data_IF_260402348401
#
_entry.id   IF_260402348401
#
_cell.length_a   1.000
_cell.length_b   1.000
_cell.length_c   1.000
_cell.angle_alpha   90.00
_cell.angle_beta   90.00
_cell.angle_gamma   90.00
#
_symmetry.space_group_name_H-M   'P 1'
#
loop_
_entity.id
_entity.type
_entity.pdbx_description
1 polymer ?
#
# COMPACT_ATOMS: atom_id res chain seq x y z
N UNK A 1 0.59 32.52 10.14
CA UNK A 1 0.81 31.58 9.08
C UNK A 1 1.97 31.68 7.90
N UNK A 2 2.62 33.21 7.81
CA UNK A 2 3.82 32.75 6.67
C UNK A 2 4.91 32.40 7.52
N UNK A 3 5.15 32.31 8.70
CA UNK A 3 6.55 31.57 8.96
C UNK A 3 6.55 29.80 9.31
N UNK A 4 5.26 29.02 9.09
CA UNK A 4 5.29 27.84 8.82
C UNK A 4 5.86 27.55 7.33
N UNK A 5 5.34 28.05 6.27
CA UNK A 5 5.26 27.94 4.80
C UNK A 5 7.00 28.12 4.53
N UNK A 6 7.43 29.04 4.66
CA UNK A 6 9.05 29.33 4.89
C UNK A 6 10.05 28.50 5.08
N UNK A 7 9.51 27.39 6.09
CA UNK A 7 10.84 26.78 6.14
C UNK A 7 10.02 25.51 6.38
N UNK A 8 9.24 25.20 5.73
CA UNK A 8 8.97 23.96 5.26
C UNK A 8 7.59 23.11 6.81
N UNK A 9 7.41 23.27 7.88
CA UNK A 9 7.14 22.94 8.68
C UNK A 9 5.30 23.41 9.02
N UNK A 10 4.75 23.22 7.79
CA UNK A 10 3.52 22.91 7.35
C UNK A 10 2.75 21.54 7.63
N UNK A 11 4.11 20.34 8.02
CA UNK A 11 3.29 19.44 8.16
C UNK A 11 4.21 18.82 9.35
N UNK A 12 4.03 19.43 10.21
CA UNK A 12 4.83 18.85 11.25
C UNK A 12 3.76 19.29 12.53
N UNK A 13 4.02 18.51 13.65
CA UNK A 13 3.23 18.72 14.81
C UNK A 13 3.87 19.24 15.81
N UNK A 14 3.29 20.14 16.46
CA UNK A 14 3.97 20.83 17.74
C UNK A 14 3.17 19.91 19.29
N UNK A 15 4.03 19.56 19.64
CA UNK A 15 3.81 18.74 20.87
C UNK A 15 5.21 19.14 22.17
N UNK A 16 4.78 19.17 23.04
CA UNK A 16 5.71 19.92 24.73
C UNK A 16 6.86 20.35 24.08
N UNK A 17 6.53 21.82 23.04
CA UNK A 17 7.63 22.62 22.39
C UNK A 17 8.62 21.71 21.33
N UNK A 18 8.71 20.73 20.98
CA UNK A 18 9.12 19.85 20.18
C UNK A 18 7.87 19.66 18.55
N UNK A 19 8.80 19.65 17.52
CA UNK A 19 8.07 19.55 16.10
C UNK A 19 8.66 17.62 15.85
N UNK A 20 7.26 17.18 15.28
CA UNK A 20 7.15 15.59 15.08
C UNK A 20 7.08 15.48 13.41
N UNK A 21 7.69 14.54 12.86
CA UNK A 21 7.01 14.13 11.50
C UNK A 21 6.06 12.73 11.91
N UNK A 22 4.92 12.55 11.15
CA UNK A 22 4.06 11.46 11.04
C UNK A 22 4.15 10.72 9.98
N UNK A 23 5.10 11.35 9.30
CA UNK A 23 5.25 10.66 7.60
C UNK A 23 6.65 9.78 8.21
N UNK A 24 6.81 8.95 7.53
CA UNK A 24 7.97 7.84 7.52
C UNK A 24 8.95 8.03 6.30
N UNK A 25 9.55 7.01 6.59
CA UNK A 25 11.10 7.30 5.23
C UNK A 25 10.60 6.32 4.31
N UNK A 26 9.72 5.54 4.41
CA UNK A 26 9.88 4.53 3.05
C UNK A 26 9.65 5.26 1.85
N UNK A 27 8.28 6.03 1.48
CA UNK A 27 8.46 6.52 0.31
C UNK A 27 10.05 6.75 -0.52
N UNK A 28 10.58 7.95 0.38
CA UNK A 28 11.72 8.31 0.55
C UNK A 28 13.06 7.27 -0.27
N UNK A 29 13.14 6.19 1.19
CA UNK A 29 14.32 5.31 0.39
C UNK A 29 13.43 4.40 -0.19
N UNK A 30 12.20 4.21 -0.97
CA UNK A 30 11.96 2.87 -1.77
C UNK A 30 11.86 3.85 -3.40
N UNK A 31 11.54 5.14 -3.07
CA UNK A 31 11.84 5.56 -4.76
C UNK A 31 12.67 6.51 -4.76
N UNK A 32 12.77 7.56 -4.31
CA UNK A 32 14.03 8.70 -4.10
C UNK A 32 15.43 8.38 -4.10
N UNK A 33 15.57 7.53 -3.12
CA UNK A 33 17.09 6.87 -3.08
C UNK A 33 16.97 6.33 -4.33
N UNK A 34 16.94 4.95 -4.55
CA UNK A 34 17.25 4.20 -5.88
C UNK A 34 17.22 5.59 -7.34
N UNK A 35 16.45 6.32 -7.54
CA UNK A 35 16.43 6.98 -8.53
C UNK A 35 17.52 8.06 -8.59
N UNK A 36 17.62 9.01 -7.33
CA UNK A 36 19.01 9.79 -6.96
C UNK A 36 20.30 8.70 -7.36
N UNK A 37 20.34 7.97 -7.00
CA UNK A 37 21.66 6.67 -6.91
C UNK A 37 22.08 6.76 -8.31
N UNK A 38 21.24 6.98 -9.06
CA UNK A 38 21.23 6.38 -10.81
C UNK A 38 21.42 7.72 -11.63
N UNK A 39 20.48 9.37 -10.85
CA UNK A 39 20.40 10.10 -11.80
C UNK A 39 21.24 11.23 -10.92
N UNK A 40 21.26 11.14 -9.96
CA UNK A 40 21.66 12.33 -8.97
C UNK A 40 20.51 13.04 -8.91
N UNK A 41 19.18 13.42 -9.46
CA UNK A 41 18.13 13.92 -9.06
C UNK A 41 17.37 13.39 -8.52
N UNK A 42 16.13 14.23 -7.50
CA UNK A 42 15.13 13.94 -6.67
C UNK A 42 14.10 13.95 -7.80
N UNK A 43 12.90 13.06 -7.47
CA UNK A 43 12.00 12.65 -8.02
C UNK A 43 10.80 13.66 -7.80
N UNK A 44 10.18 14.70 -8.39
CA UNK A 44 9.09 15.72 -8.44
C UNK A 44 8.28 14.90 -7.13
N UNK A 45 7.86 15.37 -6.38
CA UNK A 45 6.67 14.79 -4.85
C UNK A 45 5.28 14.45 -6.30
N UNK A 46 5.30 15.06 -7.12
CA UNK A 46 3.77 15.20 -8.37
C UNK A 46 4.25 13.77 -8.88
N UNK A 47 5.35 13.49 -9.73
CA UNK A 47 5.79 12.56 -10.31
C UNK A 47 5.83 11.33 -9.20
N UNK A 48 6.20 11.48 -8.14
CA UNK A 48 6.02 10.24 -6.84
C UNK A 48 4.56 9.83 -6.48
N UNK A 49 3.60 11.00 -6.58
CA UNK A 49 2.34 10.49 -6.28
C UNK A 49 1.41 9.87 -7.61
N UNK A 50 1.68 10.42 -8.59
CA UNK A 50 1.52 9.80 -10.09
C UNK A 50 1.70 7.98 -10.15
N UNK A 51 3.19 8.13 -9.89
CA UNK A 51 3.84 6.47 -9.91
C UNK A 51 2.95 5.55 -8.70
N UNK A 52 2.72 6.25 -7.29
CA UNK A 52 1.86 5.00 -6.75
C UNK A 52 0.86 5.25 -6.85
N UNK A 53 0.25 6.30 -7.47
CA UNK A 53 -1.53 6.27 -7.56
C UNK A 53 -1.86 5.17 -9.08
N UNK A 54 -0.51 5.24 -9.89
CA UNK A 54 -0.93 3.98 -11.72
C UNK A 54 -0.49 2.79 -10.99
N UNK A 55 0.20 2.92 -9.79
CA UNK A 55 0.87 1.27 -8.69
C UNK A 55 -0.64 0.98 -8.01
N UNK A 56 -1.65 1.80 -7.58
CA UNK A 56 -2.97 1.64 -6.93
C UNK A 56 -3.82 0.80 -7.87
N UNK A 57 -4.20 1.64 -9.28
CA UNK A 57 -4.58 1.26 -10.15
C UNK A 57 -4.34 0.01 -10.52
N UNK A 58 -3.53 -0.68 -11.00
CA UNK A 58 -2.92 -1.91 -11.17
C UNK A 58 -2.87 -2.55 -10.00
N UNK A 59 -3.09 -2.53 -8.96
CA UNK A 59 -3.14 -3.37 -7.78
C UNK A 59 -4.91 -4.10 -7.99
N UNK A 60 -5.36 -2.49 -7.84
CA UNK A 60 -6.52 -2.51 -8.05
C UNK A 60 -7.45 -3.16 -8.94
N UNK A 61 -7.05 -3.17 -10.43
CA UNK A 61 -7.55 -3.86 -11.21
C UNK A 61 -6.89 -5.34 -11.54
N UNK A 62 -6.05 -5.93 -10.82
CA UNK A 62 -5.48 -7.32 -10.20
C UNK A 62 -6.25 -7.76 -9.29
N UNK A 63 -7.15 -7.04 -8.66
CA UNK A 63 -7.99 -7.76 -7.31
C UNK A 63 -8.92 -7.76 -7.92
N UNK A 64 -9.56 -7.11 -8.84
CA UNK A 64 -10.74 -6.95 -9.59
C UNK A 64 -11.13 -7.91 -10.91
N UNK A 65 -9.96 -8.32 -11.44
CA UNK A 65 -10.03 -9.48 -12.98
C UNK A 65 -9.55 -10.94 -11.63
N UNK A 66 -8.84 -10.69 -10.51
CA UNK A 66 -9.08 -11.57 -9.70
C UNK A 66 -10.44 -12.62 -9.47
N UNK A 67 -11.09 -11.31 -8.78
CA UNK A 67 -12.35 -11.88 -8.37
C UNK A 67 -13.57 -12.16 -9.40
N UNK A 68 -13.40 -11.82 -10.51
CA UNK A 68 -14.08 -11.97 -11.83
C UNK A 68 -14.02 -13.10 -12.09
N UNK A 69 -12.93 -13.64 -12.09
CA UNK A 69 -12.25 -14.96 -12.95
C UNK A 69 -12.58 -16.70 -11.66
N UNK A 70 -12.55 -15.88 -10.51
CA UNK A 70 -12.98 -17.31 -9.66
C UNK A 70 -14.13 -16.69 -9.01
N UNK A 71 -14.93 -15.70 -8.90
CA UNK A 71 -16.39 -15.88 -8.49
C UNK A 71 -17.63 -15.53 -9.60
N UNK A 72 -16.78 -14.43 -10.75
CA UNK A 72 -17.78 -14.00 -11.42
C UNK A 72 -17.53 -13.90 -12.54
N UNK A 73 -17.39 -15.71 -13.23
CA UNK A 73 -16.70 -15.77 -14.97
C UNK A 73 -18.10 -15.51 -16.14
N UNK A 74 -19.59 -15.24 -15.54
CA UNK A 74 -20.34 -14.65 -16.56
C UNK A 74 -19.80 -12.98 -16.62
N UNK A 75 -19.42 -12.25 -15.89
CA UNK A 75 -19.32 -11.06 -16.28
C UNK A 75 -18.53 -10.86 -17.51
N UNK A 76 -18.99 -10.02 -18.48
CA UNK A 76 -17.28 -9.50 -19.41
C UNK A 76 -16.53 -8.54 -18.58
N UNK A 77 -14.94 -8.90 -19.82
CA UNK A 77 -14.21 -8.14 -19.16
C UNK A 77 -13.94 -6.48 -19.38
N UNK A 78 -15.62 -6.12 -19.95
CA UNK A 78 -15.36 -4.53 -20.07
C UNK A 78 -15.94 -3.49 -19.03
N UNK A 79 -16.64 -4.54 -18.27
CA UNK A 79 -16.96 -4.21 -16.54
C UNK A 79 -15.99 -4.38 -15.88
N UNK A 80 -14.72 -4.67 -15.60
CA UNK A 80 -13.23 -4.91 -15.51
C UNK A 80 -13.20 -3.47 -15.82
N UNK A 81 -12.52 -3.13 -16.92
CA UNK A 81 -12.23 -1.78 -17.49
C UNK A 81 -12.66 -0.71 -16.74
N UNK A 82 -13.81 -0.88 -17.12
CA UNK A 82 -15.10 0.09 -16.14
C UNK A 82 -14.70 0.39 -15.03
N UNK A 83 -14.86 -0.84 -14.15
CA UNK A 83 -14.23 -1.07 -12.99
C UNK A 83 -13.12 0.13 -12.69
N UNK A 84 -11.98 -0.68 -13.62
CA UNK A 84 -10.91 0.03 -13.52
C UNK A 84 -11.22 1.30 -13.24
N UNK A 85 -11.76 2.16 -14.31
CA UNK A 85 -12.12 3.63 -14.37
C UNK A 85 -12.63 4.48 -12.94
N UNK A 86 -13.69 3.27 -12.67
CA UNK A 86 -14.22 4.12 -11.56
C UNK A 86 -13.13 4.15 -9.90
N UNK A 87 -12.18 3.21 -10.40
CA UNK A 87 -10.93 3.40 -9.15
C UNK A 87 -10.22 4.31 -9.39
N UNK A 88 -9.81 4.83 -10.69
CA UNK A 88 -8.93 5.52 -11.28
C UNK A 88 -9.38 6.87 -11.19
N UNK A 89 -11.10 7.01 -11.20
CA UNK A 89 -11.38 8.54 -11.20
C UNK A 89 -12.05 8.79 -9.64
N UNK A 90 -12.99 7.60 -8.88
CA UNK A 90 -13.15 8.08 -7.49
C UNK A 90 -11.81 7.95 -6.40
N UNK A 91 -10.75 7.25 -7.07
CA UNK A 91 -9.20 7.28 -5.98
C UNK A 91 -8.92 9.07 -5.93
N UNK A 92 -8.30 9.42 -4.87
CA UNK A 92 -8.08 10.83 -4.28
C UNK A 92 -6.99 10.72 -5.48
N UNK A 93 -6.31 10.35 -6.08
CA UNK A 93 -5.25 10.50 -6.85
C UNK A 93 -5.52 11.64 -7.77
N UNK A 94 -6.49 12.16 -8.69
CA UNK A 94 -6.33 13.86 -9.25
C UNK A 94 -6.24 14.67 -8.21
N UNK A 95 -7.10 14.65 -7.09
CA UNK A 95 -7.03 16.03 -5.83
C UNK A 95 -5.68 15.42 -5.46
N UNK A 96 -4.45 14.62 -5.00
CA UNK A 96 -3.04 14.38 -4.41
C UNK A 96 -2.59 15.16 -5.77
N UNK A 97 -2.72 14.72 -6.80
CA UNK A 97 -1.75 15.79 -7.93
C UNK A 97 -1.92 16.97 -8.08
N UNK A 98 -2.87 17.54 -7.70
CA UNK A 98 -3.35 19.12 -7.82
C UNK A 98 -2.47 20.43 -6.63
N UNK A 99 -1.94 19.01 -5.64
CA UNK A 99 -0.61 19.84 -4.41
C UNK A 99 -0.35 19.07 -4.04
N UNK A 100 1.06 18.40 -4.59
CA UNK A 100 1.83 17.45 -3.82
C UNK A 100 2.75 17.92 -3.10
N UNK A 101 2.76 17.57 -2.02
CA UNK A 101 3.84 17.97 -0.61
C UNK A 101 4.15 15.95 -0.79
N UNK A 102 4.94 16.19 0.39
CA UNK A 102 5.65 14.93 1.14
C UNK A 102 4.73 13.90 2.25
N UNK A 103 4.05 14.63 2.37
CA UNK A 103 2.38 14.30 2.87
C UNK A 103 1.57 13.65 1.73
N UNK A 104 1.31 14.31 0.59
CA UNK A 104 0.51 13.42 -0.50
C UNK A 104 1.50 11.87 -1.00
N UNK A 105 2.84 12.19 -0.90
CA UNK A 105 3.51 11.14 -1.26
C UNK A 105 3.75 9.94 -0.74
N UNK A 106 3.52 10.57 1.06
CA UNK A 106 3.26 9.48 2.21
C UNK A 106 2.11 8.48 2.19
N UNK A 107 0.85 9.37 1.75
CA UNK A 107 -0.45 9.20 1.43
C UNK A 107 -0.54 7.73 0.20
N UNK A 108 -0.29 8.48 -0.54
CA UNK A 108 -1.03 7.37 -1.83
C UNK A 108 0.71 6.53 -1.88
N UNK A 109 1.88 6.20 -1.02
CA UNK A 109 2.99 5.09 -1.16
C UNK A 109 1.90 4.35 -0.16
N UNK A 110 1.83 4.58 0.89
CA UNK A 110 0.78 3.57 2.17
C UNK A 110 -0.05 3.32 1.53
N UNK A 111 -0.77 3.94 0.77
CA UNK A 111 -2.33 2.94 -0.19
C UNK A 111 -1.48 1.88 -0.60
N UNK A 112 -0.77 2.41 -2.03
CA UNK A 112 -0.11 1.36 -2.66
C UNK A 112 0.61 0.22 -1.90
N UNK A 113 1.35 0.45 -1.21
CA UNK A 113 1.43 -1.13 -0.18
C UNK A 113 0.73 -1.55 0.29
N UNK A 114 -0.68 -1.17 1.18
CA UNK A 114 -1.79 -1.46 1.80
C UNK A 114 -2.80 -2.63 0.54
N UNK A 115 -2.72 -2.27 -0.95
CA UNK A 115 -3.67 -3.02 -1.55
C UNK A 115 -2.88 -3.84 -2.42
N UNK A 116 -1.15 -3.20 -2.42
CA UNK A 116 -0.47 -5.15 -2.97
C UNK A 116 -0.44 -5.73 -1.97
N UNK A 117 -0.06 -5.32 -0.39
CA UNK A 117 -0.40 -6.27 0.96
C UNK A 117 -1.68 -7.33 0.36
N UNK A 118 -2.93 -6.77 0.55
CA UNK A 118 -4.40 -7.21 0.17
C UNK A 118 -4.08 -8.59 -0.91
N UNK A 119 -3.20 -7.95 -2.64
CA UNK A 119 -3.49 -9.11 -3.52
C UNK A 119 -2.36 -9.81 -3.15
N UNK A 120 -1.56 -9.98 -2.20
CA UNK A 120 -0.27 -10.72 -1.96
C UNK A 120 -1.31 -11.93 -1.06
N UNK A 121 -1.71 -11.44 -0.32
CA UNK A 121 -2.53 -12.25 1.10
C UNK A 121 -3.61 -12.87 0.11
N UNK A 122 -4.49 -12.60 -0.99
CA UNK A 122 -5.28 -13.55 -1.90
C UNK A 122 -5.21 -14.55 -2.42
N UNK A 123 -3.72 -14.29 -3.23
CA UNK A 123 -2.95 -15.03 -4.02
C UNK A 123 -1.74 -15.66 -3.06
N UNK A 124 -2.00 -15.49 -2.03
CA UNK A 124 -1.16 -16.50 -1.18
C UNK A 124 -2.23 -17.37 -0.33
N UNK A 125 -3.41 -17.10 -0.26
CA UNK A 125 -4.43 -18.20 0.38
C UNK A 125 -4.85 -19.03 -0.86
N UNK A 126 -5.25 -18.51 -2.25
CA UNK A 126 -5.31 -19.29 -3.20
C UNK A 126 -4.97 -20.25 -3.74
N UNK A 127 -5.92 -21.53 -3.16
CA UNK A 127 -6.21 -23.29 -3.71
C UNK A 127 -5.86 -23.83 -2.17
N UNK A 128 -5.29 -25.26 -2.69
CA UNK A 128 -5.54 -26.22 -1.66
C UNK A 128 -3.68 -25.80 -0.86
N UNK A 129 -2.96 -25.16 -1.12
CA UNK A 129 -1.37 -25.33 -0.78
C UNK A 129 -1.43 -23.66 -0.03
N UNK A 130 -0.51 -23.36 1.04
CA UNK A 130 -0.07 -22.23 1.32
C UNK A 130 1.16 -21.57 0.51
N UNK A 131 1.23 -20.55 -0.20
CA UNK A 131 2.48 -20.24 -0.81
C UNK A 131 2.87 -19.00 0.28
N UNK A 132 4.11 -19.60 1.16
CA UNK A 132 4.10 -19.31 1.57
C UNK A 132 5.34 -17.41 1.41
N UNK A 133 5.95 -18.03 0.17
CA UNK A 133 6.87 -17.06 -0.70
C UNK A 133 6.29 -15.57 -0.46
N UNK A 134 4.94 -15.83 -0.89
CA UNK A 134 3.61 -14.66 -1.66
C UNK A 134 3.36 -14.12 -0.07
N UNK A 135 2.94 -14.78 1.11
CA UNK A 135 2.62 -14.35 2.22
C UNK A 135 4.12 -13.31 3.03
N UNK A 136 5.02 -13.62 2.52
CA UNK A 136 6.50 -12.97 3.12
C UNK A 136 6.49 -11.35 2.32
N UNK A 137 5.91 -11.56 1.29
CA UNK A 137 5.99 -10.43 0.63
C UNK A 137 4.47 -9.72 0.72
N UNK A 138 3.29 -10.47 1.00
CA UNK A 138 2.47 -9.59 1.96
C UNK A 138 2.82 -8.91 3.11
N UNK A 139 3.30 -9.74 4.14
CA UNK A 139 3.59 -9.18 5.23
C UNK A 139 4.94 -8.04 5.34
N UNK A 140 5.89 -8.03 4.11
CA UNK A 140 6.91 -7.21 3.89
C UNK A 140 6.55 -5.45 3.43
N UNK A 141 5.30 -6.00 2.54
CA UNK A 141 4.20 -4.63 2.23
C UNK A 141 3.39 -4.14 3.12
N UNK A 142 2.79 -4.75 4.44
CA UNK A 142 1.99 -4.67 5.64
C UNK A 142 2.66 -3.69 6.45
N UNK A 143 4.23 -4.19 6.23
CA UNK A 143 5.71 -3.26 7.04
C UNK A 143 5.69 -2.34 6.53
N UNK A 144 5.92 -1.94 5.18
CA UNK A 144 6.29 -0.79 4.47
C UNK A 144 5.01 -0.01 4.64
N UNK A 145 3.72 0.06 4.30
CA UNK A 145 2.85 0.62 4.85
C UNK A 145 2.78 1.38 6.13
N UNK A 146 3.05 0.63 6.79
CA UNK A 146 3.54 1.05 8.43
C UNK A 146 4.59 2.28 8.47
N UNK A 147 5.70 1.99 7.53
CA UNK A 147 6.99 3.01 7.49
C UNK A 147 6.66 3.86 6.94
N UNK A 148 5.73 4.18 6.17
CA UNK A 148 5.24 5.47 5.29
C UNK A 148 4.24 6.00 6.27
N UNK A 149 3.36 5.47 6.83
CA UNK A 149 2.49 6.43 7.92
C UNK A 149 1.75 5.69 9.17
N UNK A 150 2.44 6.24 10.36
CA UNK A 150 1.34 5.66 11.10
C UNK A 150 -0.15 5.24 11.80
N UNK A 151 -0.56 6.32 10.81
CA UNK A 151 -2.08 6.03 10.88
C UNK A 151 -2.37 4.57 9.80
N UNK A 152 -1.25 3.82 9.03
CA UNK A 152 -1.63 2.47 8.31
C UNK A 152 -1.66 1.50 9.41
N UNK A 153 -0.89 1.65 10.67
CA UNK A 153 -0.86 0.54 11.84
C UNK A 153 -2.05 -0.04 12.20
N UNK A 154 -3.30 0.41 12.08
CA UNK A 154 -4.51 0.10 12.70
C UNK A 154 -5.22 -0.80 11.19
N UNK A 155 -4.96 -0.99 9.73
CA UNK A 155 -5.46 -1.60 8.87
C UNK A 155 -4.08 -2.70 9.07
N UNK A 156 -2.38 -2.63 9.30
CA UNK A 156 -1.92 -3.33 9.04
C UNK A 156 -2.00 -4.32 10.45
N UNK A 157 -2.29 -4.28 11.45
CA UNK A 157 -2.35 -4.60 12.27
C UNK A 157 -3.70 -5.61 11.66
N UNK A 158 -4.78 -4.78 11.39
CA UNK A 158 -6.00 -6.01 11.34
C UNK A 158 -5.52 -7.15 10.08
N UNK A 159 -4.93 -6.87 9.32
CA UNK A 159 -4.56 -7.66 8.11
C UNK A 159 -3.21 -8.58 8.74
N UNK A 160 -2.58 -8.40 9.39
CA UNK A 160 -1.70 -9.29 9.88
C UNK A 160 -2.55 -10.10 11.00
N UNK A 161 -3.66 -10.01 11.80
CA UNK A 161 -4.60 -11.02 12.44
C UNK A 161 -4.75 -12.06 11.69
N UNK A 162 -5.65 -11.19 10.68
CA UNK A 162 -6.38 -12.01 9.41
C UNK A 162 -5.25 -13.16 8.78
N UNK A 163 -4.28 -12.57 8.70
CA UNK A 163 -3.36 -13.57 8.07
C UNK A 163 -2.81 -14.77 9.02
N UNK A 164 -2.37 -14.38 10.39
CA UNK A 164 -2.57 -15.44 11.67
C UNK A 164 -3.43 -16.52 11.62
N UNK A 165 -4.67 -15.76 11.36
CA UNK A 165 -5.87 -16.35 12.07
C UNK A 165 -6.17 -17.51 10.89
N UNK A 166 -5.88 -16.84 9.59
CA UNK A 166 -6.39 -17.71 8.68
C UNK A 166 -4.77 -19.37 8.38
N UNK A 167 -3.65 -18.64 8.94
CA UNK A 167 -3.03 -19.86 8.86
C UNK A 167 -3.15 -20.84 10.32
N UNK A 168 -3.55 -20.46 11.03
CA UNK A 168 -4.22 -20.91 12.62
C UNK A 168 -5.10 -22.12 12.25
N UNK A 169 -6.17 -21.75 11.26
CA UNK A 169 -7.07 -22.52 10.85
C UNK A 169 -6.96 -23.60 9.52
N UNK A 170 -5.31 -23.30 9.00
CA UNK A 170 -4.79 -24.64 8.24
C UNK A 170 -4.31 -25.76 8.91
N UNK A 171 -4.89 -27.02 8.35
CA UNK A 171 -4.85 -28.26 9.08
C UNK A 171 -3.18 -28.43 9.15
N UNK A 172 -2.77 -27.84 8.47
CA UNK A 172 -1.09 -27.74 7.70
C UNK A 172 -0.69 -27.75 9.01
N UNK A 173 -1.14 -26.52 10.16
CA UNK A 173 -0.06 -26.00 11.16
C UNK A 173 -1.01 -26.77 12.39
N UNK A 174 -1.96 -27.50 12.38
CA UNK A 174 -2.29 -29.00 13.69
C UNK A 174 -1.19 -30.21 13.11
N UNK A 175 -0.86 -30.18 11.57
CA UNK A 175 0.14 -31.19 11.30
C UNK A 175 0.88 -31.03 12.36
N UNK A 176 1.77 -29.45 12.39
CA UNK A 176 2.72 -29.40 12.54
C UNK A 176 2.72 -29.26 14.27
N UNK A 177 1.84 -28.77 14.60
CA UNK A 177 1.71 -28.60 16.42
C UNK A 177 1.45 -29.91 16.95
N UNK A 178 0.53 -31.17 15.79
CA UNK A 178 0.35 -32.46 16.88
C UNK A 178 2.03 -33.21 16.78
N UNK A 179 2.75 -33.08 16.23
CA UNK A 179 4.09 -33.69 15.90
C UNK A 179 5.28 -33.44 17.31
N UNK A 180 4.51 -32.25 17.84
CA UNK A 180 5.47 -31.70 18.92
C UNK A 180 4.33 -32.48 20.23
#
# INVERSE_FOLDING_TARGET
KIYREQYGLHDLTLYKGKLYLYFGPVPAVLLNLPFYLFTKHYIPDNLSVFIFAVGILIWGGLILEHIRVHYFKQIPEWIILFGIGVIGFADLAPFLLRRSLAYEVAISSGCFFLLGAIYFIIKGFQGNKLKMKTLMFASLFIGLACGTRLNFILPAAFLQMFILYRILRTEKLKKLLRVY
#
